data_IF_455045881654
#
_entry.id   IF_455045881654
#
_cell.length_a   1.000
_cell.length_b   1.000
_cell.length_c   1.000
_cell.angle_alpha   90.00
_cell.angle_beta   90.00
_cell.angle_gamma   90.00
#
_symmetry.space_group_name_H-M   'P 1'
#
loop_
_entity.id
_entity.type
_entity.pdbx_description
1 polymer ?
#
# COMPACT_ATOMS: atom_id res chain seq x y z
N UNK A 1 -24.11 -20.19 23.82
CA UNK A 1 -24.22 -19.69 22.46
C UNK A 1 -23.38 -19.71 21.63
N UNK A 2 -22.49 -20.50 21.11
CA UNK A 2 -21.00 -20.15 20.51
C UNK A 2 -21.74 -19.22 18.85
N UNK A 3 -21.37 -17.92 19.17
CA UNK A 3 -21.43 -17.39 17.67
C UNK A 3 -19.94 -17.41 16.93
N UNK A 4 -20.19 -18.10 16.36
CA UNK A 4 -19.43 -18.78 15.36
C UNK A 4 -19.03 -17.01 14.10
N UNK A 5 -18.61 -16.18 14.58
CA UNK A 5 -18.22 -15.42 13.47
C UNK A 5 -17.59 -15.86 12.37
N UNK A 6 -17.57 -16.40 11.67
CA UNK A 6 -17.46 -16.60 10.34
C UNK A 6 -15.94 -15.54 10.39
N UNK A 7 -14.66 -15.44 10.61
CA UNK A 7 -13.77 -14.34 9.94
C UNK A 7 -14.12 -14.27 8.55
N UNK A 8 -13.63 -13.58 7.96
CA UNK A 8 -14.02 -13.18 6.56
C UNK A 8 -12.37 -14.03 5.43
N UNK A 9 -12.98 -14.02 4.16
CA UNK A 9 -11.70 -14.67 3.05
C UNK A 9 -10.54 -13.78 3.98
N UNK A 10 -9.03 -14.09 3.50
CA UNK A 10 -8.15 -13.68 4.15
C UNK A 10 -7.54 -12.73 2.49
N UNK A 11 -7.27 -11.53 2.70
CA UNK A 11 -6.95 -10.69 1.63
C UNK A 11 -6.22 -10.30 0.90
N UNK A 12 -6.03 -12.22 0.20
CA UNK A 12 -4.32 -12.13 -0.01
C UNK A 12 -4.17 -11.63 -1.72
N UNK A 13 -5.78 -11.18 -2.30
CA UNK A 13 -5.53 -10.61 -3.55
C UNK A 13 -4.68 -8.99 -3.11
N UNK A 14 -5.32 -8.34 -2.45
CA UNK A 14 -5.50 -7.06 -1.89
C UNK A 14 -3.89 -6.93 -1.40
N UNK A 15 -3.29 -7.87 -0.69
CA UNK A 15 -1.68 -7.80 0.08
C UNK A 15 -0.83 -7.70 -1.10
N UNK A 16 -0.94 -8.81 -1.82
CA UNK A 16 -0.06 -8.45 -3.32
C UNK A 16 -0.12 -7.54 -4.34
N UNK A 17 -1.29 -6.70 -4.47
CA UNK A 17 -1.50 -6.03 -5.52
C UNK A 17 -0.68 -4.20 -4.86
N UNK A 18 -0.98 -4.56 -2.98
CA UNK A 18 -0.83 -3.40 -2.64
C UNK A 18 0.98 -3.44 -2.74
N UNK A 19 1.58 -4.63 -2.53
CA UNK A 19 3.16 -4.61 -2.68
C UNK A 19 3.85 -4.72 -3.98
N UNK A 20 3.08 -5.05 -4.94
CA UNK A 20 3.46 -4.89 -6.29
C UNK A 20 3.57 -3.08 -6.37
N UNK A 21 2.64 -2.22 -5.86
CA UNK A 21 2.74 -0.95 -5.77
C UNK A 21 3.27 -0.26 -4.91
N UNK A 22 3.77 -0.72 -4.16
CA UNK A 22 5.13 -0.35 -3.07
C UNK A 22 6.12 -0.62 -3.61
N UNK A 23 6.08 -1.93 -4.47
CA UNK A 23 7.69 -1.91 -5.49
C UNK A 23 7.58 -0.70 -6.91
N UNK A 24 6.20 -0.81 -7.80
CA UNK A 24 6.89 0.49 -8.26
C UNK A 24 6.76 1.71 -7.93
N UNK A 25 6.14 2.04 -6.82
CA UNK A 25 6.71 3.46 -6.07
C UNK A 25 8.27 3.64 -6.37
N UNK A 26 8.36 2.75 -5.24
CA UNK A 26 9.96 2.44 -5.50
C UNK A 26 10.89 2.70 -6.16
N UNK A 27 10.37 1.66 -7.51
CA UNK A 27 10.73 1.71 -8.38
C UNK A 27 11.06 3.47 -9.43
N UNK A 28 10.20 3.79 -8.87
CA UNK A 28 9.89 5.22 -9.25
C UNK A 28 10.35 6.55 -8.72
N UNK A 29 11.67 5.68 -7.45
CA UNK A 29 11.85 6.73 -6.45
C UNK A 29 11.26 7.80 -5.48
N UNK A 30 10.25 7.09 -5.29
CA UNK A 30 8.96 7.87 -4.63
C UNK A 30 9.68 8.42 -3.13
N UNK A 31 10.23 7.63 -2.70
CA UNK A 31 11.10 8.10 -1.31
C UNK A 31 11.60 9.53 -1.67
N UNK A 32 12.54 9.36 -3.22
CA UNK A 32 13.10 10.68 -2.96
C UNK A 32 11.76 12.16 -3.19
N UNK A 33 11.08 11.78 -4.52
CA UNK A 33 10.48 12.41 -5.27
C UNK A 33 8.59 12.25 -4.20
N UNK A 34 8.02 11.63 -3.49
CA UNK A 34 6.89 11.38 -2.51
C UNK A 34 6.88 11.19 -1.52
N UNK A 35 8.05 11.54 -0.86
CA UNK A 35 8.40 10.68 1.08
C UNK A 35 6.92 10.64 1.97
N UNK A 36 6.04 11.50 1.42
CA UNK A 36 4.60 11.33 2.31
C UNK A 36 3.65 10.32 1.74
N UNK A 37 3.57 10.31 0.72
CA UNK A 37 2.61 9.30 0.12
C UNK A 37 3.29 8.04 0.21
N UNK A 38 4.57 8.12 0.47
CA UNK A 38 5.59 6.42 0.55
C UNK A 38 5.59 6.03 1.51
N UNK A 39 5.61 7.12 2.65
CA UNK A 39 5.61 6.33 4.05
C UNK A 39 4.27 6.09 4.38
N UNK A 40 3.10 6.65 4.02
CA UNK A 40 1.82 6.22 4.37
C UNK A 40 1.43 4.85 3.46
N UNK A 41 2.37 4.56 2.41
CA UNK A 41 2.25 3.37 1.74
C UNK A 41 2.64 2.36 2.35
N UNK A 42 3.70 2.55 2.96
CA UNK A 42 4.48 1.59 4.05
C UNK A 42 4.04 1.44 5.16
N UNK A 43 3.58 2.52 5.57
CA UNK A 43 2.75 2.41 7.24
C UNK A 43 1.07 1.33 7.38
N UNK A 44 0.55 1.59 6.07
CA UNK A 44 -0.77 0.46 5.91
C UNK A 44 -0.50 -0.48 5.73
N UNK A 45 0.57 -0.83 5.04
CA UNK A 45 1.11 -2.10 4.27
C UNK A 45 1.38 -2.76 6.03
N UNK A 46 2.23 -2.03 6.88
CA UNK A 46 2.75 -2.82 7.65
C UNK A 46 1.55 -3.00 9.09
N UNK A 47 1.04 -1.96 9.02
CA UNK A 47 -0.30 -2.15 9.86
C UNK A 47 -1.23 -3.30 9.31
N UNK A 48 -1.79 -3.65 7.64
CA UNK A 48 -2.32 -4.64 7.35
C UNK A 48 -1.64 -5.76 7.55
N UNK A 49 -0.42 -6.08 7.98
CA UNK A 49 0.45 -7.71 8.05
C UNK A 49 -0.24 -7.69 9.56
N UNK A 50 -0.13 -6.55 10.71
CA UNK A 50 -0.30 -6.73 11.80
C UNK A 50 -1.85 -7.26 11.82
N UNK A 51 -2.48 -6.55 11.34
CA UNK A 51 -4.30 -7.42 10.98
C UNK A 51 -4.53 -8.03 10.66
N UNK A 52 -3.37 -9.01 9.23
CA UNK A 52 -3.80 -10.40 9.22
C UNK A 52 -3.46 -11.03 9.62
N UNK A 53 -2.24 -11.25 10.26
CA UNK A 53 -1.67 -11.80 11.78
C UNK A 53 -2.74 -12.28 12.77
N UNK A 54 -3.20 -11.17 13.20
CA UNK A 54 -4.18 -11.23 14.07
C UNK A 54 -5.41 -11.80 13.89
N UNK A 55 -6.03 -12.25 12.07
CA UNK A 55 -6.80 -12.79 11.95
C UNK A 55 -7.82 -11.33 11.44
N UNK A 56 -7.87 -10.33 12.01
CA UNK A 56 -8.99 -9.19 10.95
C UNK A 56 -8.59 -8.90 9.76
N UNK A 57 -9.20 -9.78 9.33
CA UNK A 57 -9.16 -9.19 7.69
C UNK A 57 -9.86 -8.63 7.49
N UNK A 58 -11.25 -8.04 7.59
CA UNK A 58 -11.58 -6.69 7.14
C UNK A 58 -10.80 -5.69 7.23
N UNK A 59 -9.99 -5.33 8.40
CA UNK A 59 -9.46 -4.28 9.18
C UNK A 59 -7.86 -4.08 7.99
N UNK A 60 -7.41 -5.43 7.78
CA UNK A 60 -6.05 -6.13 7.20
C UNK A 60 -6.37 -5.39 5.47
N UNK A 61 -8.01 -5.89 4.87
CA UNK A 61 -8.21 -5.34 3.89
C UNK A 61 -7.99 -4.17 3.63
N UNK A 62 -8.63 -2.94 4.52
CA UNK A 62 -8.78 -1.45 4.26
C UNK A 62 -7.30 -1.52 4.17
N UNK A 63 -6.22 -1.68 5.38
CA UNK A 63 -5.33 -1.21 4.98
C UNK A 63 -4.15 -1.16 3.82
N UNK A 64 -4.43 -2.45 3.15
CA UNK A 64 -3.63 -3.24 2.29
C UNK A 64 -4.45 -2.48 0.81
N UNK A 65 -5.72 -1.67 1.33
CA UNK A 65 -6.24 -1.17 0.22
C UNK A 65 -6.04 0.75 -0.27
N UNK A 66 -5.66 1.20 1.55
CA UNK A 66 -5.09 2.61 1.47
C UNK A 66 -3.77 2.20 1.27
N UNK A 67 -2.92 1.30 1.57
CA UNK A 67 -1.09 1.12 1.08
C UNK A 67 -1.19 1.39 -0.49
N UNK A 68 -2.11 0.34 -1.34
CA UNK A 68 -2.04 0.48 -2.86
C UNK A 68 -2.28 1.99 -2.92
N UNK A 69 -3.45 2.44 -2.81
CA UNK A 69 -3.99 3.95 -3.02
C UNK A 69 -3.23 4.90 -2.55
N UNK A 70 -2.23 4.66 -1.35
CA UNK A 70 -0.91 5.90 -1.35
C UNK A 70 0.08 5.55 -2.12
N UNK A 71 0.28 4.16 -2.61
CA UNK A 71 1.68 4.03 -3.31
C UNK A 71 1.22 4.33 -4.81
N UNK A 72 0.24 4.20 -5.19
CA UNK A 72 0.06 4.83 -6.64
C UNK A 72 0.01 6.11 -7.07
N UNK A 73 -0.97 6.77 -5.83
CA UNK A 73 -0.08 8.21 -5.57
C UNK A 73 1.39 8.69 -5.87
N UNK A 74 2.03 8.39 -5.14
CA UNK A 74 3.41 8.30 -4.82
C UNK A 74 4.33 7.93 -6.15
N UNK A 75 4.11 7.06 -6.68
CA UNK A 75 4.18 6.66 -8.28
C UNK A 75 4.25 7.73 -8.41
N UNK A 76 2.89 8.19 -9.35
CA UNK A 76 2.16 9.51 -10.20
C UNK A 76 2.92 10.34 -10.10
N UNK A 77 2.86 10.98 -8.63
CA UNK A 77 3.57 12.23 -8.32
C UNK A 77 4.76 12.44 -8.91
N UNK A 78 5.75 11.18 -8.46
CA UNK A 78 7.13 11.28 -8.91
C UNK A 78 7.45 11.09 -9.94
N UNK A 79 6.45 10.25 -10.58
CA UNK A 79 6.70 10.68 -12.16
C UNK A 79 6.25 12.24 -12.72
N UNK A 80 5.45 12.75 -12.47
CA UNK A 80 4.81 14.35 -12.40
C UNK A 80 6.34 14.99 -12.28
N UNK A 81 7.04 14.35 -10.97
CA UNK A 81 7.79 15.62 -10.84
C UNK A 81 9.11 15.47 -11.39
N UNK A 82 9.41 14.28 -11.55
CA UNK A 82 10.59 14.16 -12.89
C UNK A 82 10.69 14.84 -14.05
N UNK A 83 9.18 14.66 -14.48
CA UNK A 83 9.30 15.22 -15.80
C UNK A 83 9.36 16.99 -15.91
N UNK A 84 8.68 17.60 -14.46
CA UNK A 84 8.87 18.98 -14.36
C UNK A 84 10.36 19.26 -14.21
N UNK A 85 11.06 17.98 -13.53
CA UNK A 85 12.70 18.94 -13.06
C UNK A 85 13.40 18.42 -14.49
N UNK A 86 13.07 17.57 -15.56
CA UNK A 86 14.30 17.56 -15.94
C UNK A 86 14.82 15.86 -15.57
N UNK A 87 14.55 15.33 -14.73
CA UNK A 87 15.42 14.25 -14.23
C UNK A 87 14.43 12.88 -14.90
N UNK A 88 13.74 13.07 -16.51
CA UNK A 88 13.60 12.06 -17.29
C UNK A 88 14.27 11.02 -18.27
N UNK A 89 16.21 10.85 -17.71
CA UNK A 89 17.03 9.96 -18.41
C UNK A 89 18.29 10.02 -17.49
#
# INVERSE_FOLDING_TARGET
>A
MLFLACVGPAPKEDSVLAYASIEAAKAAQAQRFAPGFYAQAEEHYRQAFVDYEERRYREAREHFIQSRQFAEKAENYTILKRAETGDGE
#
